data_IF_048346354443
#
_entry.id   IF_048346354443
#
_cell.length_a   1.000
_cell.length_b   1.000
_cell.length_c   1.000
_cell.angle_alpha   90.00
_cell.angle_beta   90.00
_cell.angle_gamma   90.00
#
_symmetry.space_group_name_H-M   'P 1'
#
loop_
_entity.id
_entity.type
_entity.pdbx_description
1 polymer ?
#
# COMPACT_ATOMS: atom_id res chain seq x y z
N UNK A 1 -18.12 -1.47 21.71
CA UNK A 1 -17.97 0.41 21.87
C UNK A 1 -16.45 0.48 22.25
N UNK A 2 -16.24 1.19 21.64
CA UNK A 2 -14.67 2.22 22.01
C UNK A 2 -15.10 3.06 23.01
N UNK A 3 -14.76 2.86 24.35
CA UNK A 3 -14.95 3.91 25.02
C UNK A 3 -14.10 5.25 24.57
N UNK A 4 -14.46 6.45 25.29
CA UNK A 4 -13.80 7.66 25.36
C UNK A 4 -12.29 7.35 25.94
N UNK A 5 -11.05 7.60 24.90
CA UNK A 5 -9.87 7.38 25.49
C UNK A 5 -9.84 8.33 26.85
N UNK A 6 -9.12 7.67 27.85
CA UNK A 6 -8.88 8.83 29.19
C UNK A 6 -8.08 9.93 28.49
N UNK A 7 -7.92 10.92 29.43
CA UNK A 7 -7.20 12.39 29.33
C UNK A 7 -5.98 12.49 29.02
N UNK A 8 -5.83 11.14 29.00
CA UNK A 8 -4.01 10.35 28.85
C UNK A 8 -3.79 9.30 28.99
N UNK A 9 -2.72 8.63 28.75
CA UNK A 9 -2.60 7.18 29.08
C UNK A 9 -1.33 7.35 29.93
N UNK A 10 -1.60 6.81 30.56
CA UNK A 10 -0.23 7.06 32.21
C UNK A 10 0.89 6.60 31.80
N UNK A 11 1.78 7.03 32.27
CA UNK A 11 3.52 6.78 32.16
C UNK A 11 3.64 5.17 32.32
N UNK A 12 4.05 4.12 31.13
CA UNK A 12 4.27 3.10 31.05
C UNK A 12 5.54 2.83 31.90
N UNK A 13 6.55 4.00 31.85
CA UNK A 13 7.68 3.53 31.90
C UNK A 13 8.15 4.62 33.04
N UNK A 14 7.79 5.20 34.33
CA UNK A 14 8.27 6.37 35.21
C UNK A 14 9.60 5.92 35.51
N UNK A 15 10.65 6.79 35.22
CA UNK A 15 12.16 7.20 35.67
C UNK A 15 11.87 6.99 37.34
N UNK A 16 10.63 7.66 38.04
CA UNK A 16 10.39 7.83 39.85
C UNK A 16 10.16 6.30 40.50
N UNK A 17 10.05 4.98 39.49
CA UNK A 17 9.71 4.16 40.33
C UNK A 17 10.98 3.29 39.61
N UNK A 18 11.91 3.17 39.25
CA UNK A 18 12.93 2.42 38.23
C UNK A 18 14.44 2.48 39.03
N UNK A 19 14.43 1.20 39.62
CA UNK A 19 15.88 0.92 40.50
C UNK A 19 17.21 1.80 39.47
N UNK A 20 18.11 2.34 40.77
CA UNK A 20 19.26 3.08 39.44
C UNK A 20 20.18 1.99 38.53
N UNK A 21 19.77 0.78 38.51
CA UNK A 21 20.40 -0.14 37.58
C UNK A 21 19.81 -0.19 36.24
N UNK A 22 18.14 0.36 36.10
CA UNK A 22 17.20 0.27 35.25
C UNK A 22 17.47 2.26 34.29
N UNK A 23 18.18 2.60 33.46
CA UNK A 23 18.25 3.99 33.02
C UNK A 23 17.24 4.05 31.35
N UNK A 24 16.53 2.81 31.56
CA UNK A 24 15.77 3.06 30.64
C UNK A 24 14.38 3.56 31.05
N UNK A 25 13.63 4.68 30.99
CA UNK A 25 12.62 5.21 31.61
C UNK A 25 12.19 6.78 31.25
N UNK A 26 11.27 7.41 31.24
CA UNK A 26 10.71 8.91 31.37
C UNK A 26 10.11 9.43 32.44
N UNK A 27 10.50 10.76 32.55
CA UNK A 27 9.84 10.90 33.72
C UNK A 27 8.31 11.56 33.71
N UNK A 28 7.48 11.20 34.60
CA UNK A 28 6.33 11.59 34.20
C UNK A 28 5.76 13.35 33.15
N UNK A 29 7.21 14.25 33.74
CA UNK A 29 7.46 15.22 33.23
C UNK A 29 7.32 15.23 31.76
N UNK A 30 8.91 14.78 31.53
CA UNK A 30 8.96 14.38 30.12
C UNK A 30 7.74 13.10 29.33
N UNK A 31 6.88 12.36 29.89
CA UNK A 31 5.74 12.23 29.20
C UNK A 31 4.85 12.97 29.41
N UNK A 32 4.31 13.95 30.48
CA UNK A 32 3.32 15.08 29.91
C UNK A 32 3.66 15.46 28.68
N UNK A 33 4.73 15.94 28.47
CA UNK A 33 5.38 16.90 27.53
C UNK A 33 5.34 16.03 25.87
N UNK A 34 5.39 14.44 25.86
CA UNK A 34 5.14 14.14 24.96
C UNK A 34 3.77 13.41 24.43
N UNK A 35 3.68 13.37 25.37
CA UNK A 35 1.58 13.91 25.04
C UNK A 35 1.00 14.85 24.89
N UNK A 36 1.48 16.00 25.11
CA UNK A 36 1.26 16.94 24.40
C UNK A 36 1.98 17.41 23.09
N UNK A 37 2.96 17.31 22.63
CA UNK A 37 3.45 17.38 21.51
C UNK A 37 2.74 16.18 20.41
N UNK A 38 2.04 15.08 20.74
CA UNK A 38 1.50 14.33 20.00
C UNK A 38 -0.01 15.07 19.91
N UNK A 39 -0.68 15.36 21.08
CA UNK A 39 -1.28 16.41 21.08
C UNK A 39 -1.57 17.36 19.53
N UNK A 40 -0.41 18.47 20.14
CA UNK A 40 -0.59 19.47 18.78
C UNK A 40 -0.43 18.71 17.21
N UNK A 41 -0.07 17.65 17.73
CA UNK A 41 0.76 17.09 16.04
C UNK A 41 -0.50 17.00 15.26
N UNK A 42 -1.58 16.27 16.64
CA UNK A 42 -3.10 15.38 16.10
C UNK A 42 -4.27 15.59 17.25
N UNK A 43 -4.45 17.38 17.51
CA UNK A 43 -5.26 17.23 17.91
C UNK A 43 -6.36 17.25 17.96
N UNK A 44 -7.17 16.45 16.79
CA UNK A 44 -7.89 15.11 16.81
C UNK A 44 -7.79 13.99 17.84
N UNK A 45 -6.64 13.70 18.86
CA UNK A 45 -6.86 13.11 19.41
C UNK A 45 -7.06 13.78 21.06
N UNK A 46 -7.33 14.48 21.15
CA UNK A 46 -6.87 15.96 22.19
C UNK A 46 -7.80 15.27 22.80
N UNK A 47 -7.83 15.11 24.41
CA UNK A 47 -9.16 15.18 25.54
C UNK A 47 -10.27 15.98 24.99
N UNK A 48 -11.35 15.48 24.59
CA UNK A 48 -12.44 16.76 24.22
C UNK A 48 -12.84 17.14 22.87
N UNK A 49 -12.22 16.42 22.34
CA UNK A 49 -12.09 16.03 20.59
C UNK A 49 -12.91 15.01 20.37
N UNK A 50 -13.12 14.33 20.90
CA UNK A 50 -13.81 12.40 20.83
C UNK A 50 -15.59 12.93 21.02
N UNK A 51 -15.96 12.30 20.10
CA UNK A 51 -17.81 12.36 20.43
C UNK A 51 -18.01 11.01 21.57
N UNK A 52 -19.31 11.45 22.21
CA UNK A 52 -19.72 10.32 23.01
C UNK A 52 -19.71 8.94 22.44
N UNK A 53 -19.41 8.77 21.43
CA UNK A 53 -19.08 7.27 21.15
C UNK A 53 -18.02 6.75 20.98
N UNK A 54 -17.08 7.84 20.93
CA UNK A 54 -15.74 7.65 21.16
C UNK A 54 -14.59 7.61 19.72
N UNK A 55 -14.70 8.27 19.10
CA UNK A 55 -14.63 8.76 17.79
C UNK A 55 -14.02 10.16 17.70
N UNK A 56 -12.36 9.72 17.57
CA UNK A 56 -11.60 11.30 16.89
C UNK A 56 -12.51 12.01 16.25
N UNK A 57 -12.43 13.60 16.10
CA UNK A 57 -12.06 14.20 14.97
C UNK A 57 -13.63 15.29 14.29
N UNK A 58 -14.83 15.03 15.33
CA UNK A 58 -15.81 15.69 14.58
C UNK A 58 -16.01 14.99 13.31
N UNK A 59 -16.27 13.84 13.22
CA UNK A 59 -16.53 13.20 12.17
C UNK A 59 -15.26 12.86 10.77
N UNK A 60 -14.10 13.37 10.96
CA UNK A 60 -13.31 13.71 9.71
C UNK A 60 -12.43 12.02 9.03
N UNK A 61 -11.99 11.55 10.17
CA UNK A 61 -11.37 10.23 9.66
C UNK A 61 -12.51 9.34 9.17
N UNK A 62 -13.82 8.95 9.93
CA UNK A 62 -14.63 8.94 9.46
C UNK A 62 -15.06 9.14 7.96
N UNK A 63 -15.11 10.46 7.23
CA UNK A 63 -15.59 10.82 6.40
C UNK A 63 -14.13 10.25 5.46
N UNK A 64 -13.14 10.27 5.80
CA UNK A 64 -11.90 9.41 4.69
C UNK A 64 -12.32 8.68 4.63
N UNK A 65 -12.75 6.94 5.81
CA UNK A 65 -13.31 5.78 5.61
C UNK A 65 -14.79 5.85 4.82
N UNK A 66 -15.61 6.78 4.76
CA UNK A 66 -16.35 6.88 4.00
C UNK A 66 -16.50 6.93 2.37
N UNK A 67 -14.99 8.25 2.43
CA UNK A 67 -14.76 8.10 0.78
C UNK A 67 -13.93 7.31 0.35
N UNK A 68 -13.48 6.54 1.18
CA UNK A 68 -12.64 5.54 0.56
C UNK A 68 -13.66 4.27 0.04
N UNK A 69 -14.34 4.02 1.19
CA UNK A 69 -15.87 2.97 0.55
C UNK A 69 -16.34 3.52 -1.08
N UNK A 70 -16.41 5.00 -0.99
CA UNK A 70 -17.53 5.67 -2.00
C UNK A 70 -16.17 5.11 -3.14
N UNK A 71 -15.12 5.68 -3.16
CA UNK A 71 -14.06 5.13 -4.32
C UNK A 71 -14.37 3.64 -4.61
N UNK A 72 -14.27 2.37 -3.54
CA UNK A 72 -14.44 0.78 -4.20
C UNK A 72 -15.68 0.98 -4.81
N UNK A 73 -16.76 1.33 -4.22
CA UNK A 73 -17.90 1.08 -4.87
C UNK A 73 -18.51 1.59 -6.30
N UNK A 74 -17.60 2.93 -6.37
CA UNK A 74 -17.84 3.68 -7.18
C UNK A 74 -16.52 2.98 -8.44
N UNK A 75 -15.92 1.97 -8.35
CA UNK A 75 -15.14 1.44 -9.03
C UNK A 75 -15.81 -0.44 -9.47
N UNK A 76 -16.36 -0.77 -8.48
CA UNK A 76 -17.11 -2.11 -8.85
C UNK A 76 -18.57 -2.28 -9.03
N UNK A 77 -19.76 -1.19 -8.81
CA UNK A 77 -20.48 -0.93 -9.14
C UNK A 77 -20.46 0.57 -9.89
N UNK A 78 -20.00 0.62 -11.08
CA UNK A 78 -20.21 1.81 -12.08
C UNK A 78 -21.47 2.19 -12.15
N UNK A 79 -21.79 2.75 -12.62
CA UNK A 79 -23.50 3.80 -13.11
C UNK A 79 -23.10 3.12 -14.81
N UNK A 80 -24.30 2.20 -15.62
CA UNK A 80 -24.73 2.15 -16.01
C UNK A 80 -23.80 2.95 -17.57
N UNK A 81 -24.22 4.58 -17.32
CA UNK A 81 -24.26 5.64 -17.87
C UNK A 81 -22.74 6.06 -17.97
N UNK A 82 -21.97 5.94 -17.15
CA UNK A 82 -20.61 6.06 -17.12
C UNK A 82 -19.52 5.15 -17.92
N UNK A 83 -19.63 4.68 -19.31
CA UNK A 83 -18.64 4.14 -19.93
C UNK A 83 -17.45 4.12 -19.49
N UNK A 84 -16.74 5.30 -19.05
CA UNK A 84 -15.16 5.31 -18.73
C UNK A 84 -15.16 4.11 -17.48
N UNK A 85 -16.17 4.49 -16.45
CA UNK A 85 -15.88 3.32 -15.21
C UNK A 85 -16.48 2.04 -15.34
N UNK A 86 -17.33 2.03 -16.35
CA UNK A 86 -17.63 0.32 -16.99
C UNK A 86 -16.62 -0.35 -17.56
N UNK A 87 -15.56 0.20 -18.70
CA UNK A 87 -14.74 -0.10 -19.04
C UNK A 87 -13.47 -0.55 -18.54
N UNK A 88 -13.15 0.91 -17.37
CA UNK A 88 -11.94 0.41 -16.30
C UNK A 88 -12.66 -0.80 -15.45
N UNK A 89 -13.63 -0.88 -15.19
CA UNK A 89 -13.67 -2.09 -13.79
C UNK A 89 -13.54 -3.33 -14.72
N UNK A 90 -14.38 -3.43 -16.05
CA UNK A 90 -14.03 -4.60 -16.97
C UNK A 90 -12.58 -4.65 -17.13
N UNK A 91 -11.79 -3.84 -17.59
CA UNK A 91 -10.64 -3.93 -17.54
C UNK A 91 -9.67 -4.31 -16.45
N UNK A 92 -9.87 -4.17 -15.14
CA UNK A 92 -9.59 -4.11 -13.86
C UNK A 92 -9.64 -6.26 -13.40
N UNK A 93 -11.15 -6.40 -13.81
CA UNK A 93 -11.80 -7.83 -14.42
C UNK A 93 -11.03 -8.62 -15.23
N UNK A 94 -10.36 -8.02 -16.52
CA UNK A 94 -9.65 -8.96 -17.34
C UNK A 94 -8.49 -9.01 -16.65
N UNK A 95 -8.19 -8.49 -16.03
CA UNK A 95 -6.12 -8.65 -15.52
C UNK A 95 -6.72 -9.36 -14.24
N UNK A 96 -7.12 -9.61 -13.65
CA UNK A 96 -7.60 -9.98 -12.33
C UNK A 96 -7.61 -11.94 -13.14
N UNK A 97 -8.75 -11.76 -14.29
CA UNK A 97 -9.04 -13.06 -14.92
C UNK A 97 -8.09 -13.74 -15.21
N UNK A 98 -6.49 -13.01 -16.03
CA UNK A 98 -5.23 -14.10 -16.36
C UNK A 98 -4.54 -14.46 -15.02
N UNK A 99 -5.16 -14.35 -13.70
CA UNK A 99 -4.08 -14.31 -12.17
C UNK A 99 -4.46 -15.80 -12.00
N UNK A 100 -3.76 -17.12 -11.33
CA UNK A 100 -4.12 -17.78 -10.45
C UNK A 100 -4.95 -17.90 -9.03
N UNK A 101 -5.06 -18.51 -8.35
CA UNK A 101 -5.03 -18.36 -7.09
C UNK A 101 -4.51 -17.26 -6.12
N UNK A 102 -5.09 -16.65 -5.31
CA UNK A 102 -4.83 -15.98 -4.72
C UNK A 102 -5.95 -15.72 -3.30
N UNK A 103 -4.75 -16.25 -2.39
CA UNK A 103 -5.31 -16.47 -1.19
C UNK A 103 -5.11 -15.82 -0.41
N UNK A 104 -4.68 -13.83 -0.32
CA UNK A 104 -4.77 -12.94 0.65
C UNK A 104 -4.07 -11.65 -0.55
N UNK A 105 -3.89 -10.60 0.17
CA UNK A 105 -3.47 -9.18 -0.15
C UNK A 105 -3.15 -8.66 0.63
N UNK A 106 -1.59 -7.97 -0.33
CA UNK A 106 -0.44 -7.33 0.59
C UNK A 106 -0.79 -5.72 -0.22
N UNK A 107 -0.81 -4.78 1.19
CA UNK A 107 -0.87 -3.21 0.47
C UNK A 107 0.61 -2.77 1.09
N UNK A 108 1.43 -2.24 0.18
CA UNK A 108 2.64 -1.32 0.57
C UNK A 108 2.45 -0.03 0.01
N UNK A 109 2.96 0.93 0.49
CA UNK A 109 3.33 2.24 -0.23
C UNK A 109 1.57 2.92 -0.42
N UNK A 110 1.15 2.89 0.18
CA UNK A 110 0.36 4.16 0.26
C UNK A 110 0.03 5.43 0.35
N UNK A 111 -0.48 6.46 -0.07
CA UNK A 111 -0.09 7.96 0.20
C UNK A 111 0.17 7.79 1.71
N UNK A 112 -0.35 8.91 2.46
CA UNK A 112 -0.08 9.71 3.62
C UNK A 112 -1.23 10.18 3.92
N UNK A 113 -2.15 10.38 4.75
CA UNK A 113 -3.01 11.36 5.33
C UNK A 113 -1.72 12.52 5.98
N UNK A 114 -1.31 13.24 5.25
CA UNK A 114 -0.48 14.83 5.51
C UNK A 114 -0.90 14.84 6.57
N UNK A 115 -0.16 15.37 7.89
CA UNK A 115 -0.31 15.96 8.91
C UNK A 115 -0.97 17.90 8.70
N UNK A 116 -0.48 18.27 7.94
CA UNK A 116 -0.41 19.77 7.78
C UNK A 116 -1.95 19.88 6.37
N UNK A 117 -2.98 19.22 6.35
CA UNK A 117 -4.13 18.99 5.73
C UNK A 117 -4.37 19.35 4.30
N UNK A 118 -3.16 19.09 3.72
CA UNK A 118 -3.32 19.14 2.22
C UNK A 118 -4.17 18.17 1.48
N UNK A 119 -5.05 18.78 0.77
CA UNK A 119 -6.32 18.23 0.19
C UNK A 119 -5.48 17.06 -0.66
N UNK A 120 -4.53 17.11 -1.59
CA UNK A 120 -4.04 16.14 -2.26
C UNK A 120 -3.44 15.34 -1.88
N UNK A 121 -2.88 14.53 -0.39
CA UNK A 121 -2.70 13.85 0.22
C UNK A 121 -3.23 12.93 0.76
N UNK A 122 -4.40 13.34 0.88
CA UNK A 122 -5.65 12.79 1.83
C UNK A 122 -6.55 11.76 -0.16
N UNK A 123 -7.01 12.92 -0.84
CA UNK A 123 -7.76 12.15 -1.89
C UNK A 123 -6.29 11.30 -2.72
N UNK A 124 -4.90 11.05 -2.77
CA UNK A 124 -4.36 10.13 -3.08
C UNK A 124 -4.32 8.78 -2.12
N UNK A 125 -4.74 9.32 -0.98
CA UNK A 125 -4.37 8.17 0.43
C UNK A 125 -5.78 7.56 -0.10
N UNK A 126 -7.02 8.41 0.15
CA UNK A 126 -8.42 7.43 -0.22
C UNK A 126 -8.64 6.93 -1.81
N UNK A 127 -8.44 7.28 -2.73
CA UNK A 127 -8.28 6.57 -3.71
C UNK A 127 -7.36 5.36 -4.06
N UNK A 128 -6.16 5.20 -3.33
CA UNK A 128 -5.18 4.27 -3.56
C UNK A 128 -5.87 2.85 -2.53
N UNK A 129 -6.34 3.02 -1.38
CA UNK A 129 -6.60 2.50 -0.82
C UNK A 129 -8.02 1.86 -1.06
N UNK A 130 -9.60 2.49 -1.63
CA UNK A 130 -10.66 2.51 -2.12
C UNK A 130 -10.13 1.52 -3.55
N UNK A 131 -8.86 2.05 -4.76
CA UNK A 131 -8.79 0.98 -5.31
C UNK A 131 -8.02 -0.44 -5.04
N UNK A 132 -7.32 -0.42 -3.83
CA UNK A 132 -6.85 -2.02 -2.96
C UNK A 132 -8.03 -2.91 -2.97
N UNK A 133 -9.06 -2.12 -2.06
CA UNK A 133 -10.33 -2.70 -1.87
C UNK A 133 -11.00 -3.32 -2.88
N UNK A 134 -11.12 -2.13 -4.15
CA UNK A 134 -12.32 -2.51 -5.56
C UNK A 134 -11.42 -3.87 -5.86
N UNK A 135 -9.72 -3.79 -5.86
CA UNK A 135 -9.27 -5.08 -6.47
C UNK A 135 -9.45 -6.59 -5.42
N UNK A 136 -9.66 -6.26 -4.64
CA UNK A 136 -9.73 -7.65 -3.37
C UNK A 136 -10.99 -7.75 -3.77
N UNK A 137 -12.48 -6.62 -3.69
CA UNK A 137 -13.51 -7.35 -4.39
C UNK A 137 -13.68 -8.37 -5.69
N UNK A 138 -12.84 -7.53 -6.53
CA UNK A 138 -12.71 -8.21 -7.84
C UNK A 138 -11.98 -9.87 -8.22
N UNK A 139 -11.22 -9.87 -6.92
CA UNK A 139 -10.25 -10.90 -6.62
C UNK A 139 -11.50 -12.19 -6.02
N UNK A 140 -12.46 -11.49 -5.28
CA UNK A 140 -13.25 -12.48 -4.33
C UNK A 140 -14.07 -12.80 -5.28
N UNK A 141 -15.09 -11.74 -6.00
CA UNK A 141 -16.00 -12.54 -6.97
C UNK A 141 -15.33 -13.39 -8.25
N UNK A 142 -14.01 -13.34 -8.52
CA UNK A 142 -13.67 -14.04 -9.46
C UNK A 142 -13.21 -15.86 -9.23
N UNK A 143 -13.27 -15.44 -7.84
CA UNK A 143 -12.52 -16.81 -7.35
C UNK A 143 -13.64 -17.44 -6.34
N UNK A 144 -15.03 -16.78 -6.74
CA UNK A 144 -16.12 -17.69 -6.25
C UNK A 144 -16.01 -17.40 -4.66
N UNK A 145 -15.42 -16.74 -3.66
CA UNK A 145 -15.08 -16.64 -2.07
C UNK A 145 -16.46 -15.65 -1.52
N UNK A 146 -16.58 -15.72 -0.17
CA UNK A 146 -16.94 -14.33 0.31
C UNK A 146 -16.26 -13.43 0.33
N UNK A 147 -17.46 -12.22 -0.23
CA UNK A 147 -16.86 -10.94 -0.17
C UNK A 147 -16.33 -10.64 0.98
N UNK A 148 -15.12 -9.94 0.92
CA UNK A 148 -14.95 -9.41 2.48
C UNK A 148 -14.07 -10.04 3.32
N UNK A 149 -13.78 -11.29 2.69
CA UNK A 149 -13.19 -12.72 2.92
C UNK A 149 -11.59 -13.19 3.14
N UNK A 150 -10.78 -12.31 1.66
CA UNK A 150 -9.63 -12.43 1.49
C UNK A 150 -8.57 -11.72 2.41
N UNK A 151 -8.05 -12.53 3.10
CA UNK A 151 -6.93 -11.38 4.18
C UNK A 151 -6.29 -10.43 3.88
N UNK A 152 -6.17 -9.58 4.13
CA UNK A 152 -5.53 -8.14 3.67
C UNK A 152 -4.33 -8.16 5.11
N UNK A 153 -3.43 -7.78 4.41
CA UNK A 153 -2.36 -7.11 5.20
C UNK A 153 -1.84 -6.08 5.19
N UNK A 154 -1.45 -5.05 5.81
CA UNK A 154 -1.21 -3.53 5.38
C UNK A 154 -0.12 -3.34 6.10
N UNK A 155 1.21 -2.40 5.16
CA UNK A 155 2.67 -2.06 5.98
C UNK A 155 2.66 -0.68 5.33
N UNK A 156 3.02 0.30 5.66
CA UNK A 156 3.67 1.58 5.18
C UNK A 156 4.17 2.14 6.25
N UNK A 157 5.67 2.66 6.34
CA UNK A 157 6.53 3.07 7.18
C UNK A 157 5.77 4.33 7.48
N UNK A 158 5.41 5.21 6.44
CA UNK A 158 4.11 6.08 6.91
C UNK A 158 3.24 6.47 7.57
N UNK A 159 2.74 5.41 7.91
CA UNK A 159 1.00 5.12 8.51
C UNK A 159 1.59 5.62 9.76
N UNK A 160 1.25 7.08 10.04
CA UNK A 160 0.86 7.29 11.35
C UNK A 160 -0.09 7.02 12.18
N UNK A 161 -0.76 7.74 13.36
CA UNK A 161 -2.01 7.51 14.03
C UNK A 161 -3.18 7.87 13.25
N UNK A 162 -3.54 8.64 11.83
CA UNK A 162 -4.60 9.02 11.47
C UNK A 162 -4.65 7.40 10.67
N UNK A 163 -4.14 7.11 9.59
CA UNK A 163 -3.98 6.36 8.37
C UNK A 163 -4.16 4.82 9.54
N UNK A 164 -4.02 4.06 10.70
CA UNK A 164 -3.63 3.24 11.69
C UNK A 164 -5.53 3.35 12.06
N UNK A 165 -6.06 4.69 12.63
CA UNK A 165 -7.20 5.06 13.16
C UNK A 165 -8.07 4.76 11.92
N UNK A 166 -8.44 5.04 10.78
CA UNK A 166 -8.54 4.78 9.31
C UNK A 166 -9.01 3.54 9.31
N UNK A 167 -7.72 2.83 9.26
CA UNK A 167 -7.37 0.93 8.71
C UNK A 167 -7.72 0.30 9.53
N UNK A 168 -7.74 0.23 10.98
CA UNK A 168 -7.30 -0.96 12.13
C UNK A 168 -8.69 -0.50 12.98
N UNK A 169 -8.96 0.80 13.34
CA UNK A 169 -10.53 0.94 14.00
C UNK A 169 -11.24 1.22 12.92
N UNK A 170 -11.39 1.75 12.36
CA UNK A 170 -12.53 2.13 11.11
C UNK A 170 -12.69 0.83 10.03
N UNK A 171 -11.66 0.17 9.93
CA UNK A 171 -11.59 -0.55 8.74
C UNK A 171 -11.77 -2.23 8.61
N UNK A 172 -11.60 -2.46 10.38
CA UNK A 172 -11.21 -3.43 10.80
C UNK A 172 -9.90 -4.07 10.08
N UNK A 173 -9.01 -3.74 9.39
CA UNK A 173 -7.75 -3.94 8.91
C UNK A 173 -6.71 -4.23 9.80
N UNK A 174 -5.80 -5.21 9.34
CA UNK A 174 -4.28 -5.63 10.07
C UNK A 174 -3.26 -4.70 9.46
N UNK A 175 -3.12 -4.06 10.31
CA UNK A 175 -1.54 -3.11 9.48
C UNK A 175 -0.57 -4.00 10.42
N UNK A 176 0.88 -4.44 9.81
CA UNK A 176 2.04 -4.71 10.20
C UNK A 176 3.06 -3.93 10.32
N UNK A 177 3.79 -4.27 11.38
CA UNK A 177 4.95 -2.87 11.68
C UNK A 177 6.31 -3.78 9.93
N UNK A 178 6.20 -3.03 9.50
CA UNK A 178 7.93 -2.93 8.60
C UNK A 178 9.03 -3.79 9.31
N UNK A 179 9.59 -5.06 8.50
CA UNK A 179 8.85 -5.69 7.69
C UNK A 179 8.71 -7.29 7.63
N UNK A 180 7.33 -7.31 8.37
CA UNK A 180 6.57 -8.09 8.47
C UNK A 180 6.00 -8.31 7.89
N UNK A 181 5.50 -7.60 6.51
CA UNK A 181 4.09 -7.81 5.73
C UNK A 181 4.87 -8.83 4.62
N UNK A 182 6.42 -9.06 4.24
CA UNK A 182 7.26 -9.49 3.64
C UNK A 182 6.57 -11.44 4.14
N UNK A 183 6.71 -11.71 5.34
CA UNK A 183 5.92 -12.99 5.46
C UNK A 183 4.55 -13.34 5.32
N UNK A 184 3.86 -12.11 4.36
CA UNK A 184 2.66 -12.54 3.75
C UNK A 184 2.83 -12.46 1.98
N UNK A 185 4.17 -12.50 1.51
CA UNK A 185 4.39 -12.24 0.14
C UNK A 185 4.80 -13.85 -0.48
N UNK A 186 3.88 -14.29 -1.54
CA UNK A 186 4.58 -15.25 -2.16
C UNK A 186 3.82 -15.81 -3.57
N UNK A 187 3.77 -16.93 -3.84
CA UNK A 187 3.13 -17.03 -4.87
C UNK A 187 1.31 -17.31 -5.30
N UNK A 188 0.51 -17.00 -4.16
CA UNK A 188 -0.93 -16.78 -4.14
C UNK A 188 -1.08 -14.88 -3.42
N UNK A 189 -0.14 -14.03 -3.98
CA UNK A 189 -0.79 -13.09 -3.35
C UNK A 189 -0.91 -11.90 -4.03
N UNK A 190 -1.27 -11.57 -3.63
CA UNK A 190 -1.92 -9.98 -4.59
C UNK A 190 -1.37 -8.97 -3.75
N UNK A 191 -0.25 -7.96 -4.31
CA UNK A 191 0.47 -6.99 -3.98
C UNK A 191 0.36 -5.80 -4.51
N UNK A 192 -0.09 -4.82 -3.69
CA UNK A 192 -0.31 -3.66 -4.43
C UNK A 192 0.73 -2.40 -3.52
N UNK A 193 1.20 -1.88 -4.50
CA UNK A 193 2.34 -1.39 -4.18
C UNK A 193 2.58 -0.08 -5.07
N UNK A 194 1.29 0.87 -5.14
CA UNK A 194 1.60 1.89 -5.99
C UNK A 194 2.59 3.06 -5.63
N UNK A 195 2.95 3.48 -4.50
CA UNK A 195 4.03 4.17 -4.03
C UNK A 195 5.26 3.62 -3.54
N UNK A 196 5.69 2.01 -3.76
CA UNK A 196 6.66 1.40 -3.17
C UNK A 196 8.16 2.17 -3.70
N UNK A 197 9.23 2.50 -3.33
CA UNK A 197 10.35 2.99 -3.96
C UNK A 197 10.99 2.02 -4.91
N UNK A 198 11.34 1.93 -5.96
CA UNK A 198 11.93 1.23 -6.73
C UNK A 198 12.85 0.42 -6.06
N UNK A 199 13.52 0.44 -5.29
CA UNK A 199 14.68 0.51 -4.27
C UNK A 199 14.20 -0.45 -3.41
N UNK A 200 13.35 -0.19 -3.05
CA UNK A 200 12.20 -1.37 -2.20
C UNK A 200 12.20 -3.01 -2.62
N UNK A 201 11.64 -2.70 -4.20
CA UNK A 201 11.56 -4.04 -4.53
C UNK A 201 12.58 -5.29 -4.48
N UNK A 202 13.79 -4.83 -4.11
CA UNK A 202 15.06 -5.45 -3.92
C UNK A 202 14.60 -5.99 -2.47
N UNK A 203 14.83 -7.31 -2.06
CA UNK A 203 15.00 -7.91 -1.13
C UNK A 203 13.49 -7.90 -0.34
N UNK A 204 12.56 -7.59 -0.94
CA UNK A 204 10.80 -7.69 -0.62
C UNK A 204 10.69 -8.40 -1.57
N UNK A 205 9.49 -7.76 -2.95
CA UNK A 205 8.97 -8.14 -3.91
C UNK A 205 9.96 -9.28 -4.63
N UNK A 206 10.67 -8.88 -5.56
CA UNK A 206 11.92 -9.33 -6.12
C UNK A 206 12.83 -10.40 -5.41
N UNK A 207 12.61 -10.79 -4.41
CA UNK A 207 13.69 -11.63 -3.71
C UNK A 207 13.12 -13.10 -4.30
N UNK A 208 14.09 -13.95 -4.66
CA UNK A 208 14.13 -15.09 -4.57
C UNK A 208 12.63 -15.98 -3.78
N UNK A 209 12.11 -16.45 -4.43
CA UNK A 209 10.96 -17.23 -3.64
C UNK A 209 9.25 -16.59 -3.35
N UNK A 210 10.13 -14.99 -3.33
CA UNK A 210 8.75 -14.32 -3.63
C UNK A 210 8.69 -14.14 -4.81
N UNK A 211 7.24 -14.19 -5.20
CA UNK A 211 6.89 -14.29 -6.58
C UNK A 211 5.27 -14.02 -7.00
N UNK A 212 4.86 -12.99 -6.86
CA UNK A 212 3.19 -12.66 -6.13
C UNK A 212 3.03 -12.93 -7.38
N UNK A 213 0.93 -13.51 -7.20
CA UNK A 213 0.48 -13.95 -8.67
C UNK A 213 0.14 -12.77 -8.93
N UNK A 214 -0.05 -11.47 -8.71
CA UNK A 214 -0.25 -10.01 -9.10
C UNK A 214 0.63 -9.03 -8.48
N UNK A 215 1.01 -8.50 -8.59
CA UNK A 215 1.69 -7.21 -8.15
C UNK A 215 1.41 -5.91 -8.69
N UNK A 216 0.65 -4.78 -8.59
CA UNK A 216 0.26 -3.45 -9.16
C UNK A 216 1.69 -2.35 -7.92
N UNK A 217 2.14 -1.89 -8.98
CA UNK A 217 3.08 -0.93 -8.94
C UNK A 217 3.49 0.10 -9.73
N UNK A 218 4.56 1.10 -9.87
CA UNK A 218 5.05 1.98 -10.52
C UNK A 218 5.64 1.24 -12.07
N UNK A 219 5.83 1.54 -13.19
CA UNK A 219 6.70 1.04 -14.36
C UNK A 219 7.89 0.44 -13.37
N UNK A 220 8.36 -0.67 -13.49
CA UNK A 220 9.54 -0.85 -13.12
C UNK A 220 10.50 -1.16 -14.21
N UNK A 221 10.42 -1.42 -15.88
CA UNK A 221 10.58 -1.51 -16.85
C UNK A 221 11.25 0.55 -17.76
N UNK A 222 11.46 0.97 -16.89
CA UNK A 222 10.93 2.74 -17.65
C UNK A 222 12.56 3.25 -17.22
N UNK A 223 13.05 3.06 -18.48
CA UNK A 223 14.17 3.67 -18.44
C UNK A 223 14.80 4.94 -17.76
N UNK A 224 13.61 6.08 -17.23
CA UNK A 224 14.25 7.11 -16.23
C UNK A 224 13.81 7.12 -15.06
N UNK A 225 13.06 6.35 -14.87
CA UNK A 225 12.36 5.80 -13.52
C UNK A 225 12.24 4.41 -13.07
N UNK A 226 12.45 3.44 -13.87
CA UNK A 226 12.65 2.03 -13.09
C UNK A 226 13.33 1.67 -12.18
N UNK A 227 13.21 0.14 -11.64
CA UNK A 227 14.43 -0.50 -11.18
C UNK A 227 15.69 -0.61 -11.49
N UNK A 228 15.79 -0.45 -12.86
CA UNK A 228 17.29 -0.17 -13.49
C UNK A 228 18.16 0.71 -13.06
N UNK A 229 17.69 2.24 -12.62
CA UNK A 229 18.43 3.28 -12.02
C UNK A 229 18.92 2.89 -10.43
N UNK A 230 18.22 1.80 -9.73
CA UNK A 230 18.57 1.58 -9.07
C UNK A 230 20.05 0.89 -8.71
N UNK A 231 19.96 -0.23 -9.71
CA UNK A 231 21.19 -0.73 -10.44
C UNK A 231 22.19 -0.31 -10.46
N UNK A 232 22.14 1.20 -11.45
CA UNK A 232 23.16 1.40 -11.90
C UNK A 232 23.88 2.77 -11.19
N UNK A 233 23.24 3.42 -10.08
CA UNK A 233 23.22 4.26 -8.67
C UNK A 233 24.26 3.12 -8.04
N UNK A 234 24.01 2.17 -7.66
CA UNK A 234 24.32 1.31 -6.57
C UNK A 234 25.92 1.17 -7.24
N UNK A 235 25.42 0.60 -8.81
CA UNK A 235 27.06 0.14 -9.19
C UNK A 235 28.09 1.52 -9.54
N UNK A 236 27.67 3.01 -9.72
CA UNK A 236 28.31 3.97 -9.90
C UNK A 236 28.74 4.26 -8.53
N UNK A 237 28.06 4.00 -7.30
CA UNK A 237 28.44 4.10 -5.75
C UNK A 237 29.49 3.33 -5.71
N UNK A 238 29.13 2.19 -5.94
CA UNK A 238 30.54 1.20 -5.58
C UNK A 238 31.91 1.41 -6.69
N UNK A 239 31.67 1.43 -7.82
CA UNK A 239 33.39 1.81 -8.35
C UNK A 239 33.75 3.13 -8.13
N UNK A 240 32.90 4.23 -7.81
CA UNK A 240 33.51 5.48 -6.47
C UNK A 240 34.04 5.06 -5.48
N UNK A 241 33.58 4.35 -4.93
CA UNK A 241 33.69 3.69 -3.60
C UNK A 241 35.40 2.67 -3.02
N UNK A 242 35.42 1.94 -4.29
CA UNK A 242 36.23 1.02 -4.05
C UNK A 242 37.64 1.58 -5.32
N UNK A 243 37.18 1.98 -6.50
CA UNK A 243 38.21 1.88 -7.39
C UNK A 243 38.32 1.23 -8.79
N UNK A 244 37.52 -0.04 -8.48
CA UNK A 244 37.39 -0.99 -9.13
C UNK A 244 36.19 -0.88 -10.45
N UNK A 245 36.39 -0.91 -11.30
CA UNK A 245 35.06 -1.09 -12.37
C UNK A 245 34.33 -2.22 -13.03
N UNK A 246 34.93 -3.31 -11.93
CA UNK A 246 34.13 -4.75 -12.28
C UNK A 246 32.88 -4.66 -11.45
N UNK A 247 31.72 -5.38 -12.17
CA UNK A 247 30.34 -5.32 -11.36
C UNK A 247 30.21 -6.12 -10.03
N UNK A 248 30.53 -5.50 -8.70
CA UNK A 248 30.78 -6.42 -7.79
C UNK A 248 29.71 -7.48 -7.72
N UNK A 249 29.64 -8.07 -6.56
CA UNK A 249 28.47 -9.24 -6.43
C UNK A 249 26.95 -9.19 -5.55
N UNK A 250 26.61 -7.72 -5.79
CA UNK A 250 25.72 -7.15 -4.83
C UNK A 250 24.99 -6.53 -6.09
N UNK A 251 25.89 -5.47 -7.27
CA UNK A 251 25.45 -5.48 -8.52
C UNK A 251 24.78 -6.46 -9.08
N UNK A 252 25.63 -7.68 -9.28
CA UNK A 252 25.34 -9.03 -10.32
C UNK A 252 23.97 -9.66 -9.26
N UNK A 253 23.47 -10.00 -8.32
CA UNK A 253 22.74 -10.01 -8.00
C UNK A 253 21.41 -9.68 -7.91
N UNK A 254 21.34 -8.23 -7.86
CA UNK A 254 20.25 -7.44 -8.15
C UNK A 254 20.10 -7.52 -9.72
N UNK A 255 21.12 -7.41 -10.82
CA UNK A 255 20.36 -7.55 -12.09
C UNK A 255 19.94 -9.42 -12.13
N UNK A 256 20.28 -10.12 -11.56
CA UNK A 256 20.04 -11.48 -11.88
C UNK A 256 18.05 -11.74 -11.27
N UNK A 257 18.20 -11.01 -9.88
CA UNK A 257 16.95 -11.17 -9.37
C UNK A 257 15.72 -9.94 -10.18
N UNK A 258 16.73 -9.16 -10.83
CA UNK A 258 15.43 -8.08 -11.71
C UNK A 258 15.33 -9.01 -12.84
N UNK A 259 16.11 -9.54 -13.30
CA UNK A 259 15.91 -10.87 -14.63
C UNK A 259 15.24 -11.97 -14.35
N UNK A 260 15.33 -12.67 -13.56
CA UNK A 260 14.66 -13.34 -13.09
C UNK A 260 12.62 -13.31 -13.00
N UNK A 261 12.47 -12.08 -12.24
CA UNK A 261 11.72 -11.27 -12.18
C UNK A 261 10.50 -11.12 -13.79
N UNK A 262 11.78 -10.74 -14.37
CA UNK A 262 10.65 -10.12 -15.92
C UNK A 262 10.34 -11.48 -16.52
N UNK A 263 11.25 -12.72 -16.19
CA UNK A 263 11.36 -13.58 -17.00
C UNK A 263 9.76 -14.22 -16.27
N UNK A 264 9.91 -14.45 -14.78
CA UNK A 264 8.47 -15.34 -15.07
C UNK A 264 7.21 -14.03 -14.11
N UNK A 265 7.09 -13.17 -14.41
CA UNK A 265 6.14 -12.52 -14.76
C UNK A 265 6.10 -11.66 -16.08
N UNK A 266 4.19 -11.12 -17.20
CA UNK A 266 4.36 -10.74 -17.99
C UNK A 266 3.78 -8.85 -17.55
N UNK A 267 4.30 -8.21 -18.11
CA UNK A 267 3.63 -6.68 -17.65
C UNK A 267 2.31 -5.75 -18.68
N UNK A 268 1.20 -5.77 -17.78
CA UNK A 268 0.30 -5.04 -18.62
C UNK A 268 0.20 -3.42 -17.95
N UNK A 269 0.85 -2.92 -19.03
CA UNK A 269 0.31 -1.25 -18.61
C UNK A 269 -0.76 -0.10 -18.92
N UNK A 270 -1.10 0.14 -17.63
CA UNK A 270 -2.08 1.03 -17.75
C UNK A 270 -2.46 2.42 -17.21
N UNK A 271 -3.12 2.99 -17.65
CA UNK A 271 -3.74 4.24 -17.03
C UNK A 271 -4.25 4.15 -15.65
N UNK A 272 -3.84 4.23 -14.67
CA UNK A 272 -4.10 4.07 -13.34
C UNK A 272 -5.23 4.60 -12.98
N UNK A 273 -5.70 5.35 -13.34
CA UNK A 273 -6.82 6.67 -13.19
C UNK A 273 -8.38 6.41 -13.13
N UNK A 274 -9.14 6.06 -11.99
CA UNK A 274 -10.35 6.26 -12.00
C UNK A 274 -10.55 7.52 -11.53
N UNK A 275 -10.92 8.07 -12.22
CA UNK A 275 -11.65 10.02 -11.86
C UNK A 275 -12.87 9.62 -12.25
N UNK A 276 -14.06 10.35 -11.28
CA UNK A 276 -14.96 10.79 -11.29
C UNK A 276 -15.12 11.87 -11.62
N UNK A 277 -15.86 12.15 -12.58
CA UNK A 277 -15.55 13.79 -13.22
C UNK A 277 -16.31 14.66 -12.48
N UNK A 278 -17.33 14.57 -11.41
CA UNK A 278 -18.05 15.11 -10.66
C UNK A 278 -17.09 15.65 -9.18
N UNK A 279 -15.55 14.65 -8.66
CA UNK A 279 -14.93 14.78 -7.71
C UNK A 279 -14.20 15.71 -8.14
N UNK A 280 -13.66 15.51 -9.93
CA UNK A 280 -12.56 16.68 -10.11
C UNK A 280 -12.63 17.91 -10.49
N UNK A 281 -14.30 18.18 -10.77
CA UNK A 281 -14.53 20.03 -11.05
C UNK A 281 -14.17 21.18 -9.57
N UNK A 282 -14.20 20.36 -8.76
CA UNK A 282 -13.67 21.40 -7.36
C UNK A 282 -12.07 21.59 -7.09
N UNK A 283 -11.05 20.55 -7.27
CA UNK A 283 -9.31 21.25 -7.10
C UNK A 283 -8.76 20.73 -8.12
N UNK A 284 -8.27 21.76 -9.05
CA UNK A 284 -7.67 21.51 -9.90
C UNK A 284 -6.06 20.13 -9.66
N UNK A 285 -5.61 21.11 -8.07
CA UNK A 285 -4.12 20.61 -7.41
C UNK A 285 -4.79 18.85 -7.41
N UNK A 286 -5.58 18.70 -6.81
CA UNK A 286 -5.78 17.15 -6.39
C UNK A 286 -6.21 16.61 -7.85
N UNK A 287 -6.39 16.76 -8.77
CA UNK A 287 -6.16 16.28 -10.10
C UNK A 287 -4.80 15.93 -10.26
N UNK A 288 -4.26 17.10 -10.61
CA UNK A 288 -2.82 16.62 -11.14
C UNK A 288 -1.81 15.98 -10.09
N UNK A 289 -1.95 15.75 -8.40
CA UNK A 289 -1.23 15.18 -7.41
C UNK A 289 -1.87 13.67 -8.02
N UNK A 290 -3.27 13.07 -8.11
CA UNK A 290 -3.90 12.26 -8.33
C UNK A 290 -3.28 11.65 -9.89
N UNK A 291 -2.94 12.46 -10.94
CA UNK A 291 -2.76 12.22 -11.84
C UNK A 291 -0.81 11.58 -11.84
N UNK A 292 -0.25 12.56 -11.17
CA UNK A 292 1.47 12.18 -10.75
C UNK A 292 1.30 11.20 -10.17
N UNK A 293 0.05 10.71 -9.34
CA UNK A 293 0.14 8.84 -8.71
C UNK A 293 -0.03 7.92 -9.39
N UNK A 294 -1.11 8.13 -10.10
CA UNK A 294 -1.26 7.27 -11.48
C UNK A 294 -1.23 7.38 -12.88
N UNK A 295 -0.43 7.85 -12.97
CA UNK A 295 0.03 8.68 -14.37
C UNK A 295 0.31 7.56 -15.29
N UNK A 296 0.92 6.45 -14.31
CA UNK A 296 1.27 4.85 -15.58
C UNK A 296 1.36 3.73 -14.12
N UNK A 297 0.31 2.85 -14.03
CA UNK A 297 -0.04 1.86 -13.32
C UNK A 297 0.96 0.74 -13.94
N UNK A 298 1.53 -0.43 -13.71
CA UNK A 298 1.76 -1.70 -13.88
C UNK A 298 1.04 -3.32 -13.35
N UNK A 299 0.45 -4.12 -13.52
CA UNK A 299 -0.04 -4.94 -13.37
C UNK A 299 1.03 -6.15 -14.19
N UNK A 300 2.03 -6.64 -13.07
CA UNK A 300 2.69 -7.55 -13.34
C UNK A 300 2.00 -8.65 -13.10
N UNK A 301 1.59 -9.80 -13.90
CA UNK A 301 1.07 -11.25 -13.71
C UNK A 301 2.06 -12.09 -13.66
N UNK A 302 1.65 -13.22 -13.06
CA UNK A 302 2.68 -14.05 -13.33
C UNK A 302 2.62 -14.71 -14.66
N UNK A 303 3.40 -15.51 -15.67
CA UNK A 303 3.28 -16.13 -16.34
C UNK A 303 2.91 -17.77 -16.26
N UNK A 304 2.21 -18.09 -16.64
CA UNK A 304 1.67 -19.60 -16.16
C UNK A 304 2.53 -20.09 -18.00
N UNK A 305 2.85 -21.56 -17.54
CA UNK A 305 3.26 -22.18 -18.46
C UNK A 305 2.20 -22.84 -19.36
N UNK A 306 1.95 -22.62 -20.68
CA UNK A 306 1.54 -23.04 -21.50
C UNK A 306 0.94 -24.62 -21.12
N UNK A 307 -0.33 -24.95 -20.92
CA UNK A 307 -0.56 -26.58 -20.63
C UNK A 307 -0.80 -27.16 -21.48
N UNK A 308 0.33 -27.84 -21.45
CA UNK A 308 0.46 -28.83 -22.92
C UNK A 308 -0.65 -29.10 -22.92
N UNK A 309 -0.19 -29.40 -24.63
CA UNK A 309 -1.51 -29.89 -26.00
C UNK A 309 -1.84 -31.41 -25.26
N UNK A 310 -2.72 -31.68 -24.70
CA UNK A 310 -3.42 -33.42 -25.49
C UNK A 310 -3.23 -33.72 -26.55
N UNK A 311 -1.97 -34.14 -26.71
CA UNK A 311 -2.05 -35.01 -27.65
C UNK A 311 -1.69 -36.87 -27.25
N UNK A 312 -2.54 -37.28 -26.70
CA UNK A 312 -2.75 -38.82 -27.18
C UNK A 312 -1.55 -39.28 -28.13
N UNK A 313 -0.49 -39.50 -28.28
CA UNK A 313 0.40 -40.58 -29.15
C UNK A 313 -0.34 -42.20 -28.28
N UNK A 314 -1.43 -42.59 -28.97
CA UNK A 314 -1.59 -44.10 -29.86
C UNK A 314 -1.14 -44.06 -30.61
N UNK A 315 -0.17 -44.74 -30.79
CA UNK A 315 0.14 -45.56 -31.29
C UNK A 315 1.73 -46.31 -31.40
#
# INVERSE_FOLDING_TARGET
MAGIPPNGPPNPYPRAQLSETNKAGITDRCWNNLLNQFFLKHPHFSPGEWDPQGSPTNGKLDMIWKETLNVCHAIINPHPSNVHATEYRKYLQNMVAKAGQINNAVCLGLGELASSGRTESRGVFVQQCGMFFALCEIIENQQHIQLGSLPKAFQDPRFGVNERHVLETLGSQKIVWPPAADQHIGHHTFVYAPRLPASTMFGTISKPGMSPEILFTVPLDSDTSGIGIVIGKHYIESVYRTGDPALDPETTAMYDELTRFFNTHESVRFNGIYLDEEILKEDIRLKVAIEDAFEIATFYVRKRPLSGSIWSTAN
#
